data_IF_174304827119
#
_entry.id   IF_174304827119
#
_cell.length_a   1.000
_cell.length_b   1.000
_cell.length_c   1.000
_cell.angle_alpha   90.00
_cell.angle_beta   90.00
_cell.angle_gamma   90.00
#
_symmetry.space_group_name_H-M   'P 1'
#
loop_
_entity.id
_entity.type
_entity.pdbx_description
1 polymer ?
#
# COMPACT_ATOMS: atom_id res chain seq x y z
N UNK A 1 -15.83 -9.49 14.22
CA UNK A 1 -15.79 -9.53 12.83
C UNK A 1 -14.35 -8.91 12.27
N UNK A 2 -13.07 -9.39 11.78
CA UNK A 2 -12.05 -8.41 11.68
C UNK A 2 -12.58 -8.34 10.13
N UNK A 3 -12.46 -7.04 9.78
CA UNK A 3 -12.68 -5.97 8.24
C UNK A 3 -11.37 -6.55 7.44
N UNK A 4 -11.66 -7.16 6.65
CA UNK A 4 -10.68 -7.86 5.80
C UNK A 4 -10.54 -6.28 4.46
N UNK A 5 -9.86 -5.90 4.23
CA UNK A 5 -9.23 -5.02 3.42
C UNK A 5 -9.36 -5.77 1.91
N UNK A 6 -10.25 -4.88 1.06
CA UNK A 6 -9.67 -5.81 -0.40
C UNK A 6 -8.01 -5.25 -0.64
N UNK A 7 -7.87 -6.17 -1.43
CA UNK A 7 -6.28 -6.45 -2.06
C UNK A 7 -6.32 -5.19 -3.21
N UNK A 8 -7.34 -4.77 -3.57
CA UNK A 8 -7.24 -3.96 -4.59
C UNK A 8 -7.41 -1.80 -3.86
N UNK A 9 -7.79 -1.66 -2.80
CA UNK A 9 -7.64 -0.57 -2.65
C UNK A 9 -6.53 -0.59 -2.10
N UNK A 10 -5.39 -1.34 -1.52
CA UNK A 10 -4.42 -1.37 -1.46
C UNK A 10 -3.37 -0.99 -2.23
N UNK A 11 -3.76 -1.90 -3.73
CA UNK A 11 -3.31 -1.56 -5.15
C UNK A 11 -3.18 -0.11 -5.29
N UNK A 12 -4.52 0.37 -5.08
CA UNK A 12 -4.74 2.05 -5.17
C UNK A 12 -3.95 3.17 -4.71
N UNK A 13 -3.44 2.41 -3.18
CA UNK A 13 -2.69 3.11 -2.27
C UNK A 13 -0.89 2.70 -2.92
N UNK A 14 -0.48 1.96 -3.27
CA UNK A 14 0.68 1.40 -3.54
C UNK A 14 0.86 2.68 -4.82
N UNK A 15 -0.08 2.47 -5.87
CA UNK A 15 0.08 3.43 -6.85
C UNK A 15 0.47 4.93 -6.79
N UNK A 16 -0.63 5.27 -5.50
CA UNK A 16 -0.15 6.59 -5.28
C UNK A 16 0.59 7.15 -4.46
N UNK A 17 1.11 6.20 -3.46
CA UNK A 17 2.53 6.24 -2.99
C UNK A 17 3.93 5.74 -4.19
N UNK A 18 3.89 5.21 -5.10
CA UNK A 18 4.90 5.83 -6.78
C UNK A 18 4.70 6.79 -7.31
N UNK A 19 3.42 7.81 -7.32
CA UNK A 19 3.14 8.95 -7.79
C UNK A 19 3.59 9.77 -6.68
N UNK A 20 3.78 9.94 -5.57
CA UNK A 20 4.44 10.51 -4.81
C UNK A 20 5.85 10.64 -4.98
N UNK A 21 6.65 9.29 -4.83
CA UNK A 21 8.55 9.32 -4.87
C UNK A 21 8.43 10.05 -6.32
N UNK A 22 7.83 9.40 -7.81
CA UNK A 22 7.77 10.38 -8.71
C UNK A 22 8.05 11.95 -8.65
N UNK A 23 7.32 12.51 -7.97
CA UNK A 23 7.18 13.75 -7.43
C UNK A 23 8.09 14.31 -6.41
N UNK A 24 8.69 13.89 -5.76
CA UNK A 24 9.79 14.13 -4.61
C UNK A 24 9.35 14.32 -2.99
N UNK A 25 8.04 14.05 -3.23
CA UNK A 25 6.99 14.20 -1.89
C UNK A 25 7.45 12.77 -0.88
N UNK A 26 8.84 13.10 -0.65
CA UNK A 26 9.14 12.33 0.40
C UNK A 26 8.37 12.03 2.00
N UNK A 27 8.08 13.12 2.13
CA UNK A 27 6.93 13.36 3.65
C UNK A 27 5.93 12.25 3.06
N UNK A 28 5.48 13.13 2.61
CA UNK A 28 3.84 12.02 1.78
C UNK A 28 3.89 10.69 1.71
N UNK A 29 4.90 10.53 1.17
CA UNK A 29 5.67 9.15 0.49
C UNK A 29 5.51 8.13 1.89
N UNK A 30 6.71 8.87 2.85
CA UNK A 30 6.76 7.86 4.02
C UNK A 30 5.65 7.57 4.65
N UNK A 31 4.55 8.35 4.68
CA UNK A 31 3.54 8.85 5.78
C UNK A 31 2.38 7.48 4.78
N UNK A 32 2.28 7.56 3.99
CA UNK A 32 1.33 6.44 2.68
C UNK A 32 2.14 5.25 2.76
N UNK A 33 3.54 4.85 3.16
CA UNK A 33 3.78 3.49 3.01
C UNK A 33 4.11 3.03 4.30
N UNK A 34 3.55 3.84 5.57
CA UNK A 34 3.33 3.39 6.92
C UNK A 34 2.01 2.70 7.21
N UNK A 35 0.73 3.67 6.51
CA UNK A 35 -0.43 2.79 6.13
C UNK A 35 -0.35 1.67 5.54
N UNK A 36 -0.01 1.29 4.11
CA UNK A 36 0.11 0.49 3.28
C UNK A 36 0.34 -0.56 4.29
N UNK A 37 1.61 -0.75 4.96
CA UNK A 37 2.33 -1.94 5.39
C UNK A 37 1.35 -2.04 6.81
N UNK A 38 0.92 -1.28 8.01
CA UNK A 38 -0.58 -1.54 8.50
C UNK A 38 -1.75 -1.98 7.74
N UNK A 39 -2.49 -1.46 6.77
CA UNK A 39 -2.88 -2.37 5.96
C UNK A 39 -2.59 -3.00 5.32
N UNK A 40 -1.83 -4.15 4.97
CA UNK A 40 -1.40 -5.45 4.74
C UNK A 40 -1.78 -6.61 5.68
N UNK A 41 -1.47 -6.42 7.36
CA UNK A 41 -1.77 -7.48 7.87
C UNK A 41 -3.60 -7.53 7.94
N UNK A 42 -4.05 -6.79 7.36
CA UNK A 42 -5.66 -6.60 7.35
C UNK A 42 -6.24 -6.89 6.15
N UNK A 43 -5.11 -7.12 4.84
CA UNK A 43 -5.86 -7.46 3.53
C UNK A 43 -6.34 -8.69 3.40
N UNK A 44 -7.03 -8.61 2.20
CA UNK A 44 -7.27 -9.69 1.38
C UNK A 44 -6.20 -10.24 0.57
N UNK A 45 -5.79 -11.90 1.14
CA UNK A 45 -4.70 -12.68 0.84
C UNK A 45 -4.73 -12.27 -0.77
N UNK A 46 -3.08 -11.61 -0.70
CA UNK A 46 -2.78 -11.15 -2.42
C UNK A 46 -1.52 -11.18 -2.50
N UNK A 47 -0.73 -12.31 -2.82
CA UNK A 47 0.32 -12.71 -3.05
C UNK A 47 1.18 -11.84 -4.05
N UNK A 48 1.05 -11.36 -5.15
CA UNK A 48 1.02 -10.76 -6.44
C UNK A 48 0.95 -9.35 -5.86
N UNK A 49 0.20 -8.49 -5.16
CA UNK A 49 0.27 -7.48 -4.53
C UNK A 49 1.56 -7.54 -3.27
N UNK A 50 1.82 -8.10 -2.96
CA UNK A 50 2.64 -8.53 -1.29
C UNK A 50 3.89 -8.19 -2.20
N UNK A 51 3.86 -9.30 -2.99
CA UNK A 51 5.66 -9.21 -3.89
C UNK A 51 5.53 -7.80 -4.46
N UNK A 52 4.76 -6.86 -5.29
CA UNK A 52 4.81 -5.73 -5.64
C UNK A 52 5.31 -4.73 -4.69
N UNK A 53 4.43 -4.76 -3.41
CA UNK A 53 4.72 -3.64 -2.65
C UNK A 53 6.01 -3.73 -1.77
N UNK A 54 6.93 -4.81 -1.92
CA UNK A 54 8.71 -5.30 -1.55
C UNK A 54 9.56 -4.92 -2.93
N UNK A 55 9.23 -5.10 -3.40
CA UNK A 55 9.73 -4.71 -4.84
C UNK A 55 10.51 -3.73 -4.87
#
# INVERSE_FOLDING_TARGET
MAKIIPSSDIGVKINKWYELIRRFDSEQAEQLKQEIRTSLDSMEEDQNLLLYFFL
#
